data_IF_930934998286
#
_entry.id   IF_930934998286
#
_cell.length_a   1.000
_cell.length_b   1.000
_cell.length_c   1.000
_cell.angle_alpha   90.00
_cell.angle_beta   90.00
_cell.angle_gamma   90.00
#
_symmetry.space_group_name_H-M   'P 1'
#
loop_
_entity.id
_entity.type
_entity.pdbx_description
1 polymer ?
#
# COMPACT_ATOMS: atom_id res chain seq x y z
N UNK A 1 -26.38 -14.21 38.06
CA UNK A 1 -25.83 -15.52 38.05
C UNK A 1 -26.56 -16.01 37.77
N UNK A 2 -26.56 -16.72 36.27
CA UNK A 2 -26.57 -18.40 35.49
C UNK A 2 -25.66 -18.14 34.18
N UNK A 3 -24.87 -18.42 33.66
CA UNK A 3 -24.52 -18.90 32.55
C UNK A 3 -24.85 -19.98 31.98
N UNK A 4 -25.79 -20.51 30.81
CA UNK A 4 -25.91 -21.34 30.47
C UNK A 4 -24.38 -22.18 30.01
N UNK A 5 -24.83 -23.36 30.30
CA UNK A 5 -22.85 -24.13 29.72
C UNK A 5 -23.88 -24.59 28.30
N UNK A 6 -23.27 -24.10 27.51
CA UNK A 6 -23.49 -24.48 26.10
C UNK A 6 -23.10 -25.96 26.39
N UNK A 7 -23.76 -26.94 25.69
CA UNK A 7 -23.29 -28.41 25.72
C UNK A 7 -22.31 -28.80 24.38
N UNK A 8 -20.87 -29.18 24.57
CA UNK A 8 -19.71 -28.85 23.75
C UNK A 8 -20.15 -30.41 23.40
N UNK A 9 -20.73 -30.69 21.85
CA UNK A 9 -20.60 -32.41 20.72
C UNK A 9 -19.08 -32.40 21.02
N UNK A 10 -18.95 -33.90 21.85
CA UNK A 10 -17.38 -34.36 21.41
C UNK A 10 -17.08 -35.09 20.56
N UNK A 11 -16.06 -34.34 19.35
CA UNK A 11 -15.63 -35.28 18.12
C UNK A 11 -15.22 -36.43 18.75
N UNK A 12 -14.97 -37.04 17.50
CA UNK A 12 -14.28 -38.79 17.78
C UNK A 12 -12.75 -38.32 17.34
N UNK A 13 -12.06 -38.22 18.39
CA UNK A 13 -10.39 -38.01 18.23
C UNK A 13 -9.56 -39.42 18.29
N UNK A 14 -8.76 -39.69 17.75
CA UNK A 14 -8.02 -40.73 18.12
C UNK A 14 -7.23 -40.54 19.89
N UNK A 15 -7.05 -41.72 20.21
CA UNK A 15 -6.94 -41.77 21.35
C UNK A 15 -4.88 -41.21 21.34
N UNK A 16 -5.06 -40.38 22.40
CA UNK A 16 -3.73 -39.35 22.83
C UNK A 16 -3.31 -38.29 22.25
N UNK A 17 -4.26 -37.67 21.82
CA UNK A 17 -4.51 -36.35 21.05
C UNK A 17 -4.87 -34.99 22.36
N UNK A 18 -4.14 -33.99 22.24
CA UNK A 18 -4.06 -33.40 22.98
C UNK A 18 -5.91 -32.16 22.58
N UNK A 19 -6.04 -31.56 23.29
CA UNK A 19 -7.14 -30.43 22.89
C UNK A 19 -6.88 -29.69 22.00
N UNK A 20 -5.21 -29.48 21.83
CA UNK A 20 -4.63 -28.42 20.85
C UNK A 20 -4.32 -28.88 19.89
N UNK A 21 -4.25 -30.16 19.64
CA UNK A 21 -3.75 -30.88 18.48
C UNK A 21 -5.38 -31.00 18.18
N UNK A 22 -6.32 -31.08 18.51
CA UNK A 22 -7.76 -31.86 17.99
C UNK A 22 -8.62 -30.70 17.05
N UNK A 23 -7.59 -29.13 17.20
CA UNK A 23 -8.25 -27.47 17.09
C UNK A 23 -8.11 -27.82 15.13
N UNK A 24 -7.10 -28.48 14.83
CA UNK A 24 -6.66 -28.51 13.46
C UNK A 24 -7.06 -29.69 12.36
N UNK A 25 -7.42 -30.83 13.58
CA UNK A 25 -8.11 -31.29 12.04
C UNK A 25 -9.72 -31.04 11.93
N UNK A 26 -9.70 -30.65 10.40
CA UNK A 26 -10.67 -31.01 9.61
C UNK A 26 -11.56 -31.14 9.20
N UNK A 27 -12.81 -30.95 9.51
CA UNK A 27 -13.94 -32.34 9.20
C UNK A 27 -14.12 -32.45 8.12
N UNK A 28 -13.78 -33.98 7.52
CA UNK A 28 -14.01 -34.02 6.17
C UNK A 28 -15.65 -34.90 5.81
N UNK A 29 -16.54 -33.70 6.36
CA UNK A 29 -18.20 -34.29 5.92
C UNK A 29 -18.76 -32.99 5.25
N UNK A 30 -18.25 -33.05 4.12
CA UNK A 30 -19.63 -32.20 2.89
C UNK A 30 -19.07 -33.49 2.19
N UNK A 31 -20.58 -34.02 2.11
CA UNK A 31 -21.34 -35.13 1.38
C UNK A 31 -20.99 -35.15 -0.30
N UNK A 32 -20.05 -36.35 -0.76
CA UNK A 32 -20.37 -36.34 -2.21
C UNK A 32 -21.63 -37.32 -2.51
N UNK A 33 -22.18 -37.35 -3.21
CA UNK A 33 -23.46 -37.99 -3.13
C UNK A 33 -23.02 -38.92 -4.59
N UNK A 34 -22.37 -40.23 -4.28
CA UNK A 34 -22.67 -41.12 -5.41
C UNK A 34 -23.87 -41.60 -5.86
N UNK A 35 -24.37 -41.69 -7.10
CA UNK A 35 -25.40 -41.97 -8.11
C UNK A 35 -24.72 -43.05 -9.34
N UNK A 36 -25.01 -44.34 -8.92
CA UNK A 36 -24.82 -45.78 -9.51
C UNK A 36 -24.56 -45.75 -11.42
N UNK A 37 -23.54 -46.62 -11.69
CA UNK A 37 -23.78 -47.73 -12.85
C UNK A 37 -24.24 -47.16 -14.26
N UNK A 38 -23.10 -47.36 -15.14
CA UNK A 38 -23.24 -48.26 -16.44
C UNK A 38 -22.32 -48.93 -17.04
N UNK A 39 -21.98 -49.70 -17.15
CA UNK A 39 -20.81 -50.62 -17.83
C UNK A 39 -20.62 -50.08 -19.58
N UNK A 40 -19.41 -50.46 -20.03
CA UNK A 40 -19.01 -50.97 -21.24
C UNK A 40 -17.48 -51.59 -21.41
N UNK A 41 -17.55 -52.49 -21.92
CA UNK A 41 -16.18 -53.06 -21.75
C UNK A 41 -15.60 -52.64 -23.03
N UNK A 42 -13.93 -53.14 -23.00
CA UNK A 42 -12.94 -53.61 -24.11
C UNK A 42 -11.59 -53.36 -23.45
N UNK A 43 -10.96 -54.92 -23.48
CA UNK A 43 -9.96 -55.16 -23.42
C UNK A 43 -8.77 -54.83 -23.74
N UNK A 44 -7.62 -55.22 -23.03
CA UNK A 44 -6.28 -56.21 -22.83
C UNK A 44 -5.46 -55.62 -23.38
N UNK A 45 -4.02 -55.22 -22.76
CA UNK A 45 -2.79 -55.98 -23.45
C UNK A 45 -1.72 -56.02 -21.81
N UNK A 46 -0.78 -56.89 -22.00
CA UNK A 46 -0.15 -57.66 -20.99
C UNK A 46 1.06 -57.58 -21.63
N UNK A 47 2.52 -57.36 -20.68
CA UNK A 47 3.47 -58.68 -20.65
C UNK A 47 4.64 -57.76 -20.65
N UNK A 48 5.26 -57.90 -19.16
CA UNK A 48 6.58 -58.18 -19.10
C UNK A 48 7.75 -56.65 -19.30
N UNK A 49 8.69 -56.41 -17.85
CA UNK A 49 9.88 -56.79 -17.07
C UNK A 49 10.87 -57.12 -18.29
N UNK A 50 11.82 -56.36 -18.17
CA UNK A 50 13.48 -56.97 -17.90
C UNK A 50 14.57 -55.66 -17.75
N UNK A 51 15.17 -55.78 -17.21
CA UNK A 51 16.07 -55.00 -16.26
C UNK A 51 17.89 -55.68 -17.09
N UNK A 52 18.65 -54.06 -16.93
CA UNK A 52 20.12 -54.21 -17.52
C UNK A 52 20.68 -53.48 -17.58
N UNK A 53 22.00 -53.39 -16.74
CA UNK A 53 22.37 -52.08 -16.42
C UNK A 53 23.80 -51.37 -17.54
N UNK A 54 24.41 -50.32 -16.71
CA UNK A 54 25.30 -49.80 -17.17
C UNK A 54 26.00 -49.32 -18.40
N UNK A 55 26.74 -48.13 -18.13
CA UNK A 55 27.69 -47.03 -18.30
C UNK A 55 27.72 -45.52 -19.21
N UNK A 56 27.83 -44.76 -17.68
CA UNK A 56 28.26 -43.15 -17.76
C UNK A 56 28.38 -42.32 -19.21
N UNK A 57 28.66 -41.35 -19.01
CA UNK A 57 27.93 -39.76 -18.51
C UNK A 57 27.90 -38.57 -19.01
N UNK A 58 27.02 -37.83 -19.35
CA UNK A 58 27.19 -35.95 -19.72
C UNK A 58 27.21 -34.94 -18.78
N UNK A 59 28.00 -34.23 -18.62
CA UNK A 59 27.48 -33.17 -17.41
C UNK A 59 27.36 -31.89 -17.92
N UNK A 60 26.29 -31.59 -16.76
CA UNK A 60 26.00 -30.38 -16.70
C UNK A 60 25.99 -29.77 -15.65
N UNK A 61 26.42 -28.87 -14.94
CA UNK A 61 26.60 -27.60 -14.19
C UNK A 61 25.97 -26.91 -13.27
N UNK A 62 25.31 -27.74 -12.08
CA UNK A 62 24.33 -26.77 -11.46
C UNK A 62 25.27 -26.99 -9.58
N UNK A 63 25.85 -25.42 -9.42
CA UNK A 63 26.33 -25.00 -8.03
C UNK A 63 25.57 -24.82 -6.87
N UNK A 64 24.81 -25.56 -6.35
CA UNK A 64 24.60 -25.31 -5.13
C UNK A 64 25.10 -25.55 -3.62
N UNK A 65 26.36 -24.66 -3.37
CA UNK A 65 26.69 -25.03 -2.28
C UNK A 65 25.83 -24.56 -1.03
N UNK A 66 24.81 -25.66 -0.50
CA UNK A 66 24.24 -25.43 0.70
C UNK A 66 25.99 -25.75 1.97
N UNK A 67 26.17 -24.93 2.49
CA UNK A 67 27.13 -24.97 3.31
C UNK A 67 26.58 -26.08 4.50
N UNK A 68 26.04 -26.94 5.19
CA UNK A 68 26.01 -27.16 6.13
C UNK A 68 26.48 -26.75 7.32
N UNK A 69 26.00 -26.24 8.30
CA UNK A 69 27.11 -25.20 9.47
C UNK A 69 26.76 -26.20 10.69
N UNK A 70 27.49 -27.10 11.19
CA UNK A 70 27.65 -28.11 12.02
C UNK A 70 27.56 -27.21 13.20
N UNK A 71 26.76 -27.40 14.19
CA UNK A 71 26.57 -26.82 15.36
C UNK A 71 27.75 -27.02 16.30
N UNK A 72 28.35 -26.23 16.47
CA UNK A 72 29.89 -27.47 17.54
C UNK A 72 29.26 -26.36 19.14
N UNK A 73 28.36 -27.40 19.81
CA UNK A 73 28.44 -27.77 21.16
C UNK A 73 29.34 -27.19 21.93
N UNK A 74 30.11 -26.01 22.78
CA UNK A 74 30.41 -25.05 23.66
C UNK A 74 30.44 -23.66 23.59
N UNK A 75 30.80 -23.59 24.68
CA UNK A 75 30.63 -21.91 25.25
C UNK A 75 29.62 -21.07 25.68
N UNK A 76 28.75 -21.16 26.23
CA UNK A 76 27.77 -19.92 27.01
C UNK A 76 28.44 -18.56 26.84
N UNK A 77 28.38 -18.19 26.24
CA UNK A 77 28.01 -16.22 26.22
C UNK A 77 26.78 -15.85 25.65
N UNK A 78 26.12 -15.77 26.61
CA UNK A 78 24.35 -14.94 27.19
C UNK A 78 25.03 -13.73 26.46
N UNK A 79 24.85 -13.33 25.23
CA UNK A 79 24.55 -12.12 24.75
C UNK A 79 23.17 -11.85 24.99
N UNK A 80 22.94 -10.94 26.35
CA UNK A 80 21.83 -10.09 26.90
C UNK A 80 21.63 -9.53 25.73
N UNK A 81 19.80 -10.57 24.94
CA UNK A 81 19.35 -9.19 24.46
C UNK A 81 18.40 -8.05 25.59
N UNK A 82 18.71 -7.27 25.44
CA UNK A 82 18.27 -5.92 26.65
C UNK A 82 16.37 -6.35 26.76
N UNK A 83 16.14 -7.34 27.08
CA UNK A 83 14.69 -7.10 27.66
C UNK A 83 14.29 -5.23 27.70
N UNK A 84 12.89 -4.97 27.12
CA UNK A 84 12.18 -4.12 27.67
C UNK A 84 12.69 -2.92 26.13
N UNK A 85 12.87 -2.80 24.40
CA UNK A 85 12.60 -1.63 23.54
C UNK A 85 10.66 -1.78 24.09
N UNK A 86 10.46 -0.96 24.69
CA UNK A 86 9.07 -0.77 24.50
C UNK A 86 9.24 -0.18 22.72
N UNK A 87 8.25 -1.56 22.04
CA UNK A 87 8.34 -1.11 20.71
C UNK A 87 7.11 -0.09 20.74
N UNK A 88 7.75 0.94 20.05
CA UNK A 88 6.08 2.14 20.22
C UNK A 88 5.38 1.27 18.32
N UNK A 89 4.12 0.85 18.78
CA UNK A 89 3.53 0.56 17.48
C UNK A 89 3.35 1.74 16.73
N UNK A 90 3.34 2.56 16.66
CA UNK A 90 2.97 3.88 16.07
C UNK A 90 4.33 3.81 15.49
N UNK A 91 5.13 3.93 15.68
CA UNK A 91 6.78 3.96 15.19
C UNK A 91 6.81 2.66 14.00
N UNK A 92 7.13 1.83 14.20
CA UNK A 92 6.25 0.33 13.71
C UNK A 92 5.52 0.48 11.98
N UNK A 93 4.14 0.83 12.26
CA UNK A 93 3.99 1.53 11.45
C UNK A 93 3.96 2.51 10.70
N UNK A 94 4.32 3.58 10.84
CA UNK A 94 5.39 4.10 10.25
C UNK A 94 6.50 3.94 9.72
N UNK A 95 7.15 3.25 9.98
CA UNK A 95 8.30 2.49 8.93
C UNK A 95 7.70 1.59 7.95
N UNK A 96 6.68 0.74 8.29
CA UNK A 96 5.75 -0.47 7.64
C UNK A 96 5.48 0.19 6.36
N UNK A 97 5.08 2.16 6.55
CA UNK A 97 4.42 2.86 5.59
C UNK A 97 5.39 3.21 4.73
N UNK A 98 6.54 3.78 5.71
CA UNK A 98 7.56 4.08 4.66
C UNK A 98 8.53 2.97 3.51
N UNK A 99 8.41 1.62 4.12
CA UNK A 99 8.86 1.04 3.11
C UNK A 99 7.72 0.56 2.07
N UNK A 100 6.35 0.86 2.39
CA UNK A 100 5.45 0.39 1.59
C UNK A 100 5.53 1.30 0.18
N UNK A 101 5.80 2.88 0.91
CA UNK A 101 5.80 4.05 0.03
C UNK A 101 6.47 3.90 -1.04
N UNK A 102 7.73 3.70 -0.32
CA UNK A 102 9.08 3.39 -1.67
C UNK A 102 9.09 2.17 -2.41
N UNK A 103 8.13 0.96 -1.85
CA UNK A 103 8.00 -0.18 -3.02
C UNK A 103 7.03 0.31 -3.91
N UNK A 104 6.20 0.77 -3.30
CA UNK A 104 5.16 1.38 -4.09
C UNK A 104 3.97 2.39 -4.15
N UNK A 105 4.95 3.34 -4.58
CA UNK A 105 4.59 5.14 -4.64
C UNK A 105 3.54 5.58 -4.76
N UNK A 106 2.31 6.04 -3.43
CA UNK A 106 1.45 6.89 -3.56
C UNK A 106 0.51 5.80 -3.99
N UNK A 107 0.21 4.84 -3.91
CA UNK A 107 -1.06 3.67 -4.51
C UNK A 107 -1.75 3.31 -2.96
N UNK A 108 -3.00 3.23 -3.37
CA UNK A 108 -4.17 3.55 -2.42
C UNK A 108 -5.06 2.82 -3.27
N UNK A 109 -5.78 1.70 -1.97
CA UNK A 109 -6.78 0.92 -2.74
C UNK A 109 -7.94 1.19 -2.43
N UNK A 110 -8.96 1.30 -3.24
CA UNK A 110 -10.44 2.17 -3.05
C UNK A 110 -10.86 1.33 -1.98
N UNK A 111 -11.61 1.52 -1.02
CA UNK A 111 -12.52 1.08 -0.01
C UNK A 111 -13.67 0.31 -0.66
N UNK A 112 -14.14 -0.45 0.03
CA UNK A 112 -15.41 -1.32 -0.49
C UNK A 112 -16.55 -0.43 0.15
N UNK A 113 -16.63 -0.08 0.94
CA UNK A 113 -17.77 0.60 2.10
C UNK A 113 -18.12 1.93 1.30
N UNK A 114 -17.14 2.53 1.03
CA UNK A 114 -17.89 3.95 0.55
C UNK A 114 -17.40 3.91 -0.99
N UNK A 115 -18.39 4.41 -1.90
CA UNK A 115 -17.87 4.60 -3.46
C UNK A 115 -16.84 5.49 -3.81
N UNK A 116 -15.91 5.38 -4.62
CA UNK A 116 -14.97 5.61 -5.38
C UNK A 116 -15.29 7.02 -5.37
N UNK A 117 -16.76 7.87 -5.86
CA UNK A 117 -16.44 9.21 -6.48
C UNK A 117 -16.70 9.93 -5.31
N UNK A 118 -17.48 9.39 -3.85
CA UNK A 118 -16.83 10.25 -2.59
C UNK A 118 -16.31 10.50 -2.31
N UNK A 119 -14.91 9.00 -2.23
CA UNK A 119 -14.01 9.09 -1.39
C UNK A 119 -13.06 10.25 -2.17
N UNK A 120 -12.87 10.18 -3.42
CA UNK A 120 -12.17 10.96 -4.55
C UNK A 120 -12.65 12.06 -4.92
N UNK A 121 -13.40 12.69 -4.42
CA UNK A 121 -14.55 13.38 -4.79
C UNK A 121 -13.69 15.13 -5.08
N UNK A 122 -12.65 15.37 -4.42
CA UNK A 122 -11.50 16.46 -4.53
C UNK A 122 -10.72 16.29 -5.46
N UNK A 123 -10.37 15.18 -6.42
CA UNK A 123 -9.18 14.60 -6.78
C UNK A 123 -9.49 14.78 -8.13
N UNK A 124 -9.33 15.15 -9.11
CA UNK A 124 -9.15 15.30 -10.67
C UNK A 124 -7.89 14.23 -11.33
N UNK A 125 -8.50 13.77 -12.68
CA UNK A 125 -7.08 13.40 -13.62
C UNK A 125 -6.18 14.28 -14.22
N UNK A 126 -5.31 14.49 -14.25
CA UNK A 126 -4.24 15.53 -15.15
C UNK A 126 -3.69 14.25 -16.31
N UNK A 127 -3.68 14.86 -17.66
CA UNK A 127 -3.30 14.10 -18.49
C UNK A 127 -1.95 14.09 -18.46
N UNK A 128 -1.06 15.31 -18.02
CA UNK A 128 0.65 15.46 -17.63
C UNK A 128 1.02 16.04 -17.01
N UNK A 129 1.77 15.63 -15.83
CA UNK A 129 2.58 16.24 -14.92
C UNK A 129 3.63 17.43 -15.56
N UNK A 130 3.87 17.73 -16.07
CA UNK A 130 5.23 18.40 -17.32
C UNK A 130 4.73 19.42 -18.06
N UNK A 131 2.98 19.31 -18.26
CA UNK A 131 2.90 19.94 -19.69
C UNK A 131 1.94 20.91 -19.17
N UNK A 132 1.66 22.41 -19.07
CA UNK A 132 0.47 23.03 -19.50
C UNK A 132 -0.46 22.35 -20.15
N UNK A 133 -1.96 22.58 -19.43
CA UNK A 133 -2.89 23.22 -20.62
C UNK A 133 -3.81 24.35 -19.67
N UNK A 134 -4.83 24.88 -20.31
CA UNK A 134 -5.24 26.73 -19.82
C UNK A 134 -6.58 26.14 -18.30
N UNK A 135 -6.64 26.83 -17.78
CA UNK A 135 -7.64 26.60 -16.80
C UNK A 135 -8.90 26.92 -17.69
N UNK A 136 -9.72 26.14 -18.03
CA UNK A 136 -10.88 26.45 -18.35
C UNK A 136 -12.18 26.47 -17.20
N UNK A 137 -11.94 27.52 -16.57
CA UNK A 137 -13.02 28.36 -15.69
C UNK A 137 -12.69 29.81 -15.68
N UNK A 138 -13.59 30.58 -16.28
CA UNK A 138 -13.72 32.25 -16.09
C UNK A 138 -12.50 33.12 -14.94
N UNK A 139 -12.29 33.78 -15.78
CA UNK A 139 -11.81 35.32 -15.05
C UNK A 139 -9.93 35.00 -14.50
N UNK A 140 -9.05 35.24 -14.96
CA UNK A 140 -8.18 36.46 -14.89
C UNK A 140 -7.48 36.59 -16.66
N UNK A 141 -6.95 37.66 -16.36
CA UNK A 141 -5.92 38.53 -17.55
C UNK A 141 -4.53 37.49 -18.09
N UNK A 142 -4.58 37.42 -19.44
CA UNK A 142 -3.39 37.78 -19.91
C UNK A 142 -2.14 37.47 -19.22
N UNK A 143 -1.56 36.71 -19.27
CA UNK A 143 -0.22 36.07 -18.84
C UNK A 143 -0.28 34.75 -19.30
N UNK A 144 0.55 33.72 -20.25
CA UNK A 144 1.46 32.88 -20.01
C UNK A 144 2.00 32.48 -18.79
N UNK A 145 1.16 32.64 -17.59
CA UNK A 145 2.15 31.28 -16.33
C UNK A 145 2.93 30.50 -16.53
N UNK A 146 3.82 30.10 -16.59
CA UNK A 146 4.54 28.38 -16.69
C UNK A 146 3.95 28.14 -15.20
N UNK A 147 2.55 27.97 -14.97
CA UNK A 147 3.02 27.37 -13.72
C UNK A 147 3.25 25.59 -13.48
N UNK A 148 4.26 25.76 -12.76
CA UNK A 148 5.04 24.49 -12.31
C UNK A 148 3.98 24.01 -10.97
N UNK A 149 3.76 22.47 -11.40
CA UNK A 149 3.13 21.90 -10.23
C UNK A 149 3.85 21.10 -9.75
N UNK A 150 4.20 20.82 -8.11
CA UNK A 150 5.19 20.23 -7.42
C UNK A 150 4.04 18.97 -6.76
N UNK A 151 4.50 17.86 -7.07
CA UNK A 151 4.48 16.43 -6.46
C UNK A 151 4.87 16.18 -4.73
N UNK A 152 3.67 16.67 -4.18
CA UNK A 152 4.14 16.44 -2.53
C UNK A 152 4.96 14.53 -2.33
N UNK A 153 5.59 14.77 -1.96
CA UNK A 153 6.51 13.46 -1.02
C UNK A 153 5.64 13.11 0.19
N UNK A 154 5.19 11.80 0.41
CA UNK A 154 4.76 11.85 1.73
C UNK A 154 5.84 11.27 2.84
N UNK A 155 6.57 11.02 2.95
CA UNK A 155 7.80 10.46 3.54
C UNK A 155 9.10 11.80 3.02
N UNK A 156 10.13 12.48 3.92
CA UNK A 156 11.38 12.71 3.41
C UNK A 156 12.20 11.82 2.62
N UNK A 157 12.69 11.81 1.38
CA UNK A 157 13.95 10.65 0.74
C UNK A 157 14.95 10.90 2.12
N UNK A 158 15.81 9.94 1.95
CA UNK A 158 17.03 9.78 2.54
C UNK A 158 18.30 10.64 1.52
N UNK A 159 18.26 10.32 0.21
CA UNK A 159 19.26 10.52 -0.62
C UNK A 159 19.35 11.95 -1.05
N UNK A 160 17.86 12.78 -1.38
CA UNK A 160 17.46 13.73 -2.03
C UNK A 160 16.94 15.19 -1.33
N UNK A 161 17.21 16.15 -1.58
CA UNK A 161 16.58 17.41 -1.59
C UNK A 161 15.36 17.81 -1.51
N UNK A 162 14.47 18.13 -0.31
CA UNK A 162 12.71 18.13 -0.60
C UNK A 162 12.68 20.00 0.49
N UNK A 163 11.51 20.10 -0.23
CA UNK A 163 11.31 21.80 -0.20
C UNK A 163 10.17 21.45 0.64
N UNK A 164 10.25 21.80 1.83
CA UNK A 164 9.20 21.75 2.78
C UNK A 164 8.68 23.53 2.59
N UNK A 165 7.06 23.15 2.16
CA UNK A 165 6.50 24.10 2.42
C UNK A 165 5.07 24.65 3.44
N UNK A 166 5.09 25.53 4.38
CA UNK A 166 4.17 25.68 5.52
C UNK A 166 3.76 27.38 5.62
N UNK A 167 3.07 28.01 6.94
CA UNK A 167 2.32 28.88 6.95
C UNK A 167 4.04 29.42 8.29
N UNK A 168 4.40 30.69 7.85
CA UNK A 168 5.46 31.61 8.88
C UNK A 168 5.60 32.43 8.52
N UNK A 169 6.53 33.17 9.67
CA UNK A 169 6.42 34.72 9.08
C UNK A 169 7.67 35.23 8.06
N UNK A 170 7.64 36.07 7.13
CA UNK A 170 8.68 36.13 6.36
C UNK A 170 10.00 36.44 6.38
N UNK A 171 10.57 35.29 6.03
CA UNK A 171 12.32 35.73 6.47
C UNK A 171 13.04 36.23 5.06
N UNK A 172 13.74 37.36 5.07
CA UNK A 172 14.43 37.36 3.47
C UNK A 172 15.48 36.29 3.31
N UNK A 173 15.78 35.63 2.18
CA UNK A 173 16.70 34.78 2.06
C UNK A 173 18.26 35.40 1.90
N UNK A 174 19.43 34.71 2.43
CA UNK A 174 20.22 33.82 3.00
C UNK A 174 19.62 33.62 3.97
N UNK A 175 18.96 32.38 4.63
CA UNK A 175 18.99 31.88 5.83
C UNK A 175 19.10 30.36 5.93
N UNK A 176 19.62 29.68 7.27
CA UNK A 176 19.56 29.01 7.56
C UNK A 176 18.30 28.35 8.09
N UNK A 177 17.98 26.97 7.89
CA UNK A 177 16.48 26.63 8.58
C UNK A 177 17.31 24.90 9.03
N UNK A 178 17.11 25.39 10.71
CA UNK A 178 17.13 23.01 11.38
C UNK A 178 15.47 22.58 11.50
N UNK A 179 15.21 22.04 11.37
CA UNK A 179 14.46 21.25 11.78
C UNK A 179 14.67 20.05 12.58
N UNK A 180 13.86 20.48 13.81
CA UNK A 180 14.09 19.64 14.95
C UNK A 180 12.93 18.80 14.78
N UNK A 181 13.03 17.11 15.42
CA UNK A 181 11.68 16.27 15.85
C UNK A 181 11.62 16.13 17.58
N UNK A 182 10.36 16.09 17.98
CA UNK A 182 10.24 15.76 19.36
C UNK A 182 10.41 14.43 20.01
N UNK A 183 11.14 13.80 20.42
CA UNK A 183 11.21 12.10 21.34
C UNK A 183 9.99 12.16 21.96
N UNK A 184 9.75 11.34 23.14
CA UNK A 184 8.90 10.81 23.54
C UNK A 184 9.51 11.42 25.35
N UNK A 185 10.68 11.72 25.42
CA UNK A 185 11.30 11.91 26.83
C UNK A 185 11.55 13.44 26.31
N UNK A 186 11.30 14.35 25.23
CA UNK A 186 11.16 15.61 25.33
C UNK A 186 12.26 16.67 24.97
N UNK A 187 13.10 15.59 23.88
CA UNK A 187 14.42 15.68 23.93
C UNK A 187 14.06 16.06 22.27
N UNK A 188 15.66 17.45 21.76
CA UNK A 188 14.95 17.59 20.54
C UNK A 188 15.89 16.76 19.46
N UNK A 189 15.89 15.93 18.33
CA UNK A 189 16.64 15.56 17.26
C UNK A 189 16.43 16.24 15.89
N UNK A 190 17.63 16.19 15.92
CA UNK A 190 17.89 17.19 14.22
C UNK A 190 17.94 16.31 13.52
N UNK A 191 16.54 16.73 12.51
CA UNK A 191 16.38 15.96 11.59
C UNK A 191 16.79 16.33 10.16
N UNK A 192 16.33 17.28 9.88
CA UNK A 192 16.99 18.06 8.26
C UNK A 192 17.81 19.60 8.89
N UNK A 193 18.48 19.47 8.16
CA UNK A 193 19.17 20.94 7.67
C UNK A 193 19.11 21.58 6.26
N UNK A 194 18.97 23.06 6.47
CA UNK A 194 18.56 23.75 5.11
C UNK A 194 18.63 24.78 4.95
N UNK A 195 18.52 25.88 3.49
CA UNK A 195 18.26 27.15 4.03
C UNK A 195 16.30 27.53 3.14
N UNK A 196 16.66 29.21 3.65
CA UNK A 196 14.85 29.43 2.85
C UNK A 196 15.16 29.39 1.44
N UNK A 197 14.19 29.05 0.70
CA UNK A 197 13.83 29.56 -0.89
C UNK A 197 13.30 30.54 -0.83
N UNK A 198 12.87 30.68 -2.27
CA UNK A 198 12.23 32.08 -2.52
C UNK A 198 10.37 31.98 -1.54
N UNK A 199 9.76 33.20 -1.30
CA UNK A 199 8.80 33.09 -0.56
C UNK A 199 7.55 33.10 -1.50
N UNK A 200 7.00 32.20 -2.20
CA UNK A 200 5.89 32.09 -3.32
C UNK A 200 4.60 32.04 -2.73
N UNK A 201 3.91 32.18 -2.35
CA UNK A 201 2.24 31.61 -2.03
C UNK A 201 1.72 30.47 -3.07
N UNK A 202 2.09 31.29 -4.15
CA UNK A 202 1.32 30.50 -5.43
C UNK A 202 2.29 29.57 -6.24
N UNK A 203 2.96 28.72 -5.09
CA UNK A 203 3.57 27.92 -5.18
C UNK A 203 2.71 26.14 -4.82
N UNK A 204 2.08 25.57 -6.15
CA UNK A 204 0.76 24.86 -6.25
C UNK A 204 1.35 23.10 -5.68
N UNK A 205 0.68 22.99 -4.58
CA UNK A 205 1.67 21.33 -4.38
C UNK A 205 0.49 20.63 -4.54
N UNK A 206 0.56 19.26 -5.16
CA UNK A 206 0.03 18.46 -5.89
C UNK A 206 0.30 16.95 -4.89
N UNK A 207 -0.60 16.68 -4.13
CA UNK A 207 -0.77 15.32 -3.90
C UNK A 207 -1.27 14.19 -4.74
N UNK A 208 -0.25 13.27 -5.68
CA UNK A 208 -0.89 12.12 -6.58
C UNK A 208 -1.30 11.41 -5.33
N UNK A 209 -2.84 10.59 -5.85
CA UNK A 209 -2.58 8.60 -5.76
C UNK A 209 -3.08 7.81 -6.56
N UNK A 210 -2.51 7.08 -6.38
CA UNK A 210 -2.39 6.43 -7.79
C UNK A 210 -3.86 5.10 -7.29
N UNK A 211 -4.57 4.59 -8.27
CA UNK A 211 -5.59 3.57 -7.91
C UNK A 211 -4.88 2.55 -9.05
N UNK A 212 -5.11 1.20 -8.47
CA UNK A 212 -4.08 0.00 -9.14
C UNK A 212 -5.40 -0.80 -9.56
N UNK A 213 -5.69 -1.65 -10.59
CA UNK A 213 -6.44 -2.84 -10.98
C UNK A 213 -5.82 -3.99 -11.80
N UNK A 214 -6.26 -4.83 -11.96
CA UNK A 214 -5.66 -6.17 -12.85
C UNK A 214 -6.56 -6.14 -14.49
N UNK A 215 -5.50 -6.34 -15.35
CA UNK A 215 -6.36 -6.93 -16.12
C UNK A 215 -6.90 -8.48 -15.99
N UNK A 216 -8.00 -8.24 -16.40
CA UNK A 216 -8.79 -10.14 -16.36
C UNK A 216 -9.40 -10.81 -17.72
N UNK A 217 -9.61 -9.77 -18.77
CA UNK A 217 -9.74 -10.06 -19.99
C UNK A 217 -8.66 -9.47 -21.16
N UNK A 218 -8.22 -10.23 -21.98
CA UNK A 218 -6.98 -8.99 -22.93
C UNK A 218 -7.67 -9.69 -24.18
N UNK A 219 -8.38 -8.22 -25.08
CA UNK A 219 -8.10 -8.86 -26.11
C UNK A 219 -7.13 -7.49 -26.65
N UNK A 220 -7.00 -7.49 -27.78
CA UNK A 220 -6.07 -6.76 -28.99
C UNK A 220 -5.32 -5.61 -28.48
N UNK A 221 -6.67 -5.05 -28.15
CA UNK A 221 -6.22 -3.73 -27.72
C UNK A 221 -7.53 -2.74 -26.91
N UNK A 222 -8.35 -4.08 -26.24
CA UNK A 222 -9.13 -3.25 -25.43
C UNK A 222 -8.97 -4.52 -24.13
N UNK A 223 -9.46 -4.14 -22.84
CA UNK A 223 -8.82 -5.07 -21.99
C UNK A 223 -9.80 -4.48 -20.57
N UNK A 224 -10.34 -5.76 -20.30
CA UNK A 224 -11.49 -5.70 -18.97
C UNK A 224 -10.69 -5.56 -17.58
N UNK A 225 -10.91 -4.13 -17.06
CA UNK A 225 -9.91 -4.37 -15.58
C UNK A 225 -11.01 -4.79 -15.01
N UNK A 226 -10.21 -5.09 -13.07
CA UNK A 226 -11.21 -5.42 -12.14
C UNK A 226 -10.08 -4.80 -10.99
N UNK A 227 -11.02 -4.62 -10.47
CA UNK A 227 -10.23 -4.36 -8.66
C UNK A 227 -9.76 -3.03 -8.54
N UNK A 228 -10.01 -2.26 -9.86
CA UNK A 228 -9.55 -0.69 -9.34
C UNK A 228 -11.20 -0.15 -8.74
N UNK A 229 -12.01 -0.44 -8.58
CA UNK A 229 -13.68 0.25 -7.97
C UNK A 229 -13.93 -0.99 -7.68
N UNK A 230 -14.38 -1.31 -6.07
CA UNK A 230 -14.93 -1.93 -5.50
C UNK A 230 -16.19 -1.85 -4.72
N UNK A 231 -17.37 -2.13 -4.47
CA UNK A 231 -18.38 -2.39 -4.15
C UNK A 231 -19.06 -3.34 -3.17
N UNK A 232 -19.35 -2.63 -1.82
CA UNK A 232 -20.08 -4.13 -0.92
C UNK A 232 -21.62 -3.92 -1.61
N UNK A 233 -22.51 -5.34 -2.46
CA UNK A 233 -23.97 -5.36 -2.59
C UNK A 233 -24.26 -5.61 -1.51
N UNK A 234 -23.94 -4.87 0.06
CA UNK A 234 -24.84 -5.16 1.05
C UNK A 234 -25.92 -4.57 0.97
N UNK A 235 -27.07 -4.24 0.78
CA UNK A 235 -27.75 -3.97 1.15
C UNK A 235 -28.52 -5.20 2.07
N UNK A 236 -28.50 -5.24 3.65
CA UNK A 236 -29.18 -5.78 4.02
C UNK A 236 -30.79 -5.16 4.43
N UNK A 237 -31.37 -5.32 3.31
CA UNK A 237 -32.78 -4.88 2.80
C UNK A 237 -33.54 -5.92 1.90
N UNK A 238 -34.23 -6.92 2.09
CA UNK A 238 -35.33 -7.87 1.52
C UNK A 238 -36.40 -6.94 0.67
N UNK A 239 -35.55 -6.70 -0.12
CA UNK A 239 -36.65 -5.53 -1.30
C UNK A 239 -36.60 -5.54 -2.83
N UNK A 240 -37.07 -6.67 -3.58
CA UNK A 240 -37.36 -6.90 -4.87
C UNK A 240 -37.50 -5.88 -6.05
N UNK A 241 -37.02 -4.69 -5.61
CA UNK A 241 -37.15 -3.75 -6.36
C UNK A 241 -35.56 -2.70 -6.62
N UNK A 242 -35.01 -3.49 -6.03
CA UNK A 242 -33.47 -2.73 -5.72
C UNK A 242 -32.65 -3.00 -6.27
N UNK A 243 -32.48 -3.76 -7.56
CA UNK A 243 -31.49 -4.17 -8.74
C UNK A 243 -31.26 -3.28 -9.76
N UNK A 244 -32.07 -2.57 -10.06
CA UNK A 244 -32.05 -1.52 -11.29
C UNK A 244 -31.61 -0.12 -10.56
N UNK A 245 -32.16 0.19 -8.88
CA UNK A 245 -31.11 1.56 -8.56
C UNK A 245 -29.71 0.74 -8.23
N UNK A 246 -28.80 -0.27 -7.64
CA UNK A 246 -27.83 -0.50 -7.55
C UNK A 246 -27.05 -0.50 -8.98
N UNK A 247 -27.67 -0.99 -10.09
CA UNK A 247 -27.31 -0.57 -11.19
C UNK A 247 -26.90 0.49 -11.78
N UNK A 248 -27.79 1.46 -11.94
CA UNK A 248 -27.20 2.54 -12.27
C UNK A 248 -26.28 3.51 -11.20
N UNK A 249 -26.00 2.91 -9.74
CA UNK A 249 -25.16 3.72 -8.86
C UNK A 249 -23.34 3.10 -9.10
N UNK A 250 -23.50 2.22 -10.00
CA UNK A 250 -22.22 1.69 -10.77
C UNK A 250 -21.41 2.13 -11.56
N UNK A 251 -22.65 2.41 -12.59
CA UNK A 251 -22.00 2.75 -13.85
C UNK A 251 -22.09 4.36 -13.84
N UNK A 252 -22.37 5.10 -12.66
CA UNK A 252 -21.92 6.48 -12.14
C UNK A 252 -20.79 6.53 -11.95
N UNK A 253 -19.65 5.75 -11.20
CA UNK A 253 -18.72 5.87 -10.78
C UNK A 253 -17.58 5.58 -11.61
N UNK A 254 -18.11 4.80 -12.21
CA UNK A 254 -16.47 4.29 -13.55
C UNK A 254 -17.08 5.93 -14.66
N UNK A 255 -18.15 6.16 -15.10
CA UNK A 255 -17.88 7.17 -15.98
C UNK A 255 -17.70 8.74 -15.26
N UNK A 256 -17.60 8.56 -13.65
CA UNK A 256 -17.16 9.99 -13.56
C UNK A 256 -15.65 9.83 -13.44
N UNK A 257 -15.37 8.36 -13.72
CA UNK A 257 -13.66 8.55 -13.24
C UNK A 257 -13.66 8.48 -15.11
N UNK A 258 -14.07 8.50 -15.67
CA UNK A 258 -14.22 7.96 -17.50
C UNK A 258 -13.09 9.39 -18.23
N UNK A 259 -13.01 10.59 -17.85
CA UNK A 259 -12.33 11.54 -18.53
C UNK A 259 -10.72 11.16 -18.37
N UNK A 260 -10.23 10.45 -16.87
CA UNK A 260 -8.80 9.84 -16.91
C UNK A 260 -8.19 9.48 -17.56
N UNK A 261 -7.05 9.44 -18.14
CA UNK A 261 -6.26 8.63 -18.56
C UNK A 261 -5.52 7.39 -17.44
N UNK A 262 -5.51 6.65 -18.22
CA UNK A 262 -5.01 5.11 -17.76
C UNK A 262 -3.78 4.52 -18.33
N UNK A 263 -3.11 4.23 -17.51
CA UNK A 263 -1.38 3.77 -17.90
C UNK A 263 -1.03 2.74 -17.33
N UNK A 264 -0.05 2.00 -17.76
CA UNK A 264 0.46 0.76 -17.40
C UNK A 264 2.29 1.24 -16.60
N UNK A 265 2.21 0.75 -16.00
CA UNK A 265 4.01 1.02 -15.59
C UNK A 265 4.45 0.14 -17.04
N UNK A 266 4.75 -0.35 -17.62
CA UNK A 266 4.73 -0.89 -18.83
C UNK A 266 5.27 0.06 -20.24
N UNK A 267 4.16 1.32 -19.76
CA UNK A 267 4.31 2.51 -20.48
C UNK A 267 3.16 2.58 -21.45
N UNK A 268 2.12 1.58 -21.11
CA UNK A 268 1.19 1.38 -22.64
C UNK A 268 -0.14 2.33 -22.05
N UNK A 269 -0.77 3.42 -22.57
CA UNK A 269 -1.63 4.59 -21.95
C UNK A 269 -3.00 4.25 -22.96
N UNK A 270 -4.22 4.59 -22.19
CA UNK A 270 -5.69 4.58 -22.43
C UNK A 270 -6.61 5.24 -21.86
N UNK A 271 -7.74 4.98 -21.87
CA UNK A 271 -9.04 5.80 -21.86
C UNK A 271 -10.17 4.49 -21.67
N UNK A 272 -11.12 4.67 -20.36
CA UNK A 272 -11.87 3.87 -19.98
C UNK A 272 -13.23 4.29 -20.96
N UNK A 273 -13.53 3.15 -21.72
CA UNK A 273 -14.78 3.09 -22.34
C UNK A 273 -16.14 2.65 -21.98
N UNK A 274 -15.83 1.61 -21.11
CA UNK A 274 -17.44 1.55 -21.00
C UNK A 274 -17.36 0.73 -19.62
N UNK A 275 -18.30 1.25 -18.66
CA UNK A 275 -18.55 -0.02 -17.32
C UNK A 275 -18.86 -1.67 -17.80
N UNK A 276 -18.52 -2.65 -17.31
CA UNK A 276 -19.39 -3.50 -17.77
C UNK A 276 -19.79 -4.34 -16.22
N UNK A 277 -20.69 -5.31 -16.22
CA UNK A 277 -21.54 -5.98 -14.84
C UNK A 277 -21.66 -4.81 -13.94
N UNK A 278 -21.82 -5.38 -12.64
CA UNK A 278 -22.01 -4.80 -11.36
C UNK A 278 -20.95 -4.77 -10.32
N UNK A 279 -20.04 -5.96 -10.95
CA UNK A 279 -18.63 -5.67 -9.89
C UNK A 279 -17.74 -4.18 -9.99
N UNK A 280 -18.03 -3.38 -10.46
CA UNK A 280 -16.68 -2.64 -11.06
C UNK A 280 -16.04 -2.77 -11.87
N UNK A 281 -16.19 -3.83 -13.20
CA UNK A 281 -14.88 -4.18 -14.09
C UNK A 281 -15.55 -2.83 -15.14
N UNK A 282 -14.32 -3.24 -15.35
CA UNK A 282 -14.53 -1.85 -16.32
C UNK A 282 -13.92 -2.10 -18.17
N UNK A 283 -14.09 -1.96 -19.42
CA UNK A 283 -13.47 -2.04 -20.59
C UNK A 283 -12.75 -0.92 -20.62
N UNK A 284 -11.15 -0.57 -20.89
CA UNK A 284 -10.24 0.05 -20.97
C UNK A 284 -9.92 -0.13 -22.91
N UNK A 285 -9.62 1.31 -23.24
CA UNK A 285 -9.13 0.69 -24.31
C UNK A 285 -7.09 1.12 -24.48
N UNK A 286 -6.67 0.27 -24.69
CA UNK A 286 -4.79 0.84 -24.78
C UNK A 286 -4.70 1.02 -26.45
N UNK A 287 -3.03 1.86 -26.41
CA UNK A 287 -2.84 2.13 -27.75
C UNK A 287 -2.04 0.74 -28.16
N UNK A 288 -1.63 0.04 -27.30
CA UNK A 288 -1.51 -1.60 -27.68
C UNK A 288 -2.27 -2.43 -26.60
N UNK A 289 -1.72 -4.22 -27.02
CA UNK A 289 -2.35 -4.94 -26.65
C UNK A 289 -1.53 -5.15 -25.14
N UNK A 290 -2.03 -4.95 -23.83
CA UNK A 290 -1.57 -5.47 -22.78
C UNK A 290 -0.91 -7.18 -22.49
N UNK A 291 0.20 -6.84 -21.33
CA UNK A 291 0.03 -8.68 -20.89
C UNK A 291 -0.77 -8.56 -19.20
N UNK A 292 -0.89 -9.81 -19.31
CA UNK A 292 -1.27 -10.35 -18.24
C UNK A 292 -0.94 -10.19 -16.96
N UNK A 293 0.54 -9.87 -16.51
CA UNK A 293 1.01 -9.55 -15.72
C UNK A 293 1.19 -8.09 -15.67
N UNK A 294 0.72 -7.21 -16.40
CA UNK A 294 0.68 -5.63 -16.06
C UNK A 294 -0.57 -5.57 -14.90
N UNK A 295 0.02 -4.37 -14.35
CA UNK A 295 -1.17 -3.74 -13.84
C UNK A 295 -1.51 -2.61 -14.38
N UNK A 296 -3.09 -1.82 -14.67
CA UNK A 296 -3.78 -0.82 -14.84
C UNK A 296 -3.34 0.29 -13.50
N UNK A 297 -3.22 1.14 -14.22
CA UNK A 297 -3.09 2.36 -12.99
C UNK A 297 -3.48 3.36 -13.64
N UNK A 298 -4.04 4.56 -12.64
CA UNK A 298 -4.81 5.90 -13.04
C UNK A 298 -4.39 6.54 -11.98
N UNK A 299 -3.76 7.85 -12.12
CA UNK A 299 -3.13 9.01 -11.73
C UNK A 299 -4.47 10.26 -11.38
N UNK A 300 -4.80 10.42 -9.86
CA UNK A 300 -5.28 11.46 -9.79
C UNK A 300 -4.49 12.02 -8.56
N UNK A 301 -4.91 13.74 -8.85
CA UNK A 301 -4.41 14.55 -7.98
C UNK A 301 -5.33 15.57 -7.51
N UNK A 302 -4.91 15.93 -6.23
CA UNK A 302 -5.80 17.10 -5.31
C UNK A 302 -4.56 18.03 -4.82
N UNK A 303 -5.15 19.85 -5.13
CA UNK A 303 -4.06 20.62 -4.80
C UNK A 303 -4.02 20.61 -2.71
N UNK A 304 -2.95 20.39 -2.24
CA UNK A 304 -3.25 20.78 -0.75
C UNK A 304 -2.33 21.39 -0.45
N UNK A 305 -2.97 22.14 0.83
CA UNK A 305 -2.55 23.48 1.30
C UNK A 305 -2.07 23.00 2.62
N UNK A 306 -0.63 23.41 2.98
CA UNK A 306 -0.10 23.28 4.41
C UNK A 306 -1.17 23.49 5.39
N UNK A 307 -1.00 22.70 6.48
CA UNK A 307 -1.47 23.58 7.52
C UNK A 307 -0.91 24.75 8.68
N UNK A 308 -2.24 25.33 8.96
CA UNK A 308 -2.14 26.38 9.99
C UNK A 308 -1.66 25.56 11.34
N UNK A 309 -0.31 25.07 11.63
CA UNK A 309 0.41 25.25 12.66
C UNK A 309 1.22 25.87 13.94
N UNK A 310 1.81 27.16 13.39
CA UNK A 310 2.54 27.75 13.43
C UNK A 310 2.06 28.57 15.50
N UNK A 311 3.30 28.38 16.13
CA UNK A 311 2.79 28.65 17.26
C UNK A 311 4.57 29.25 17.93
N UNK A 312 4.53 30.40 18.12
CA UNK A 312 6.05 30.87 18.51
C UNK A 312 6.68 30.55 19.69
N UNK A 313 6.02 29.99 20.67
CA UNK A 313 6.50 29.36 22.02
C UNK A 313 6.86 27.56 21.52
N UNK A 314 8.37 27.89 21.57
CA UNK A 314 8.70 26.56 21.41
C UNK A 314 9.16 25.98 23.15
N UNK A 315 8.95 24.61 23.45
CA UNK A 315 9.37 24.39 25.03
C UNK A 315 10.64 23.81 24.87
N UNK A 316 11.39 24.47 25.75
CA UNK A 316 12.35 24.69 26.42
C UNK A 316 13.02 23.32 26.22
N UNK A 317 13.96 22.60 25.90
CA UNK A 317 15.19 21.44 25.84
C UNK A 317 15.13 21.01 28.08
N UNK A 318 14.98 20.23 28.51
CA UNK A 318 15.13 19.43 29.85
C UNK A 318 16.18 19.58 29.00
N UNK A 319 17.44 19.80 30.26
CA UNK A 319 19.01 19.94 29.94
C UNK A 319 19.62 18.82 29.80
N UNK A 320 20.43 18.22 29.16
CA UNK A 320 20.86 16.76 28.85
C UNK A 320 21.46 16.71 30.20
N UNK A 321 21.62 15.43 30.97
CA UNK A 321 22.77 15.13 31.86
C UNK A 321 23.69 15.26 32.08
N UNK A 322 24.78 15.36 31.20
CA UNK A 322 25.84 16.11 30.59
C UNK A 322 26.30 17.46 30.95
N UNK A 323 24.74 18.06 30.49
CA UNK A 323 25.22 19.72 30.94
C UNK A 323 24.61 20.14 32.30
N UNK A 324 23.84 19.56 32.89
CA UNK A 324 23.30 19.55 34.14
C UNK A 324 24.24 19.36 35.38
N UNK A 325 25.04 18.62 35.15
CA UNK A 325 27.17 18.20 35.77
C UNK A 325 27.40 19.37 35.60
N UNK A 326 27.28 19.86 34.77
CA UNK A 326 28.54 21.05 34.54
C UNK A 326 27.92 22.44 34.83
N UNK A 327 26.39 22.83 34.80
CA UNK A 327 26.22 23.59 35.92
C UNK A 327 26.15 23.54 37.26
N UNK A 328 25.89 22.64 37.92
CA UNK A 328 26.47 22.09 39.38
C UNK A 328 27.89 22.36 39.54
N UNK A 329 28.52 21.75 38.95
CA UNK A 329 29.89 22.05 39.25
C UNK A 329 30.60 23.60 38.92
N UNK A 330 29.96 24.52 38.29
CA UNK A 330 29.88 25.95 37.70
C UNK A 330 29.70 26.78 39.17
N UNK A 331 28.39 26.22 39.62
CA UNK A 331 28.38 26.66 40.93
C UNK A 331 29.04 26.82 42.54
N UNK A 332 29.32 25.53 42.38
CA UNK A 332 30.48 25.32 43.70
C UNK A 332 31.92 25.90 43.51
N UNK A 333 32.04 26.64 42.38
CA UNK A 333 33.26 27.06 42.07
C UNK A 333 33.67 28.67 42.22
N UNK A 334 32.13 29.45 43.01
CA UNK A 334 31.95 30.56 42.98
C UNK A 334 31.75 30.65 44.70
N UNK A 335 32.19 29.95 45.81
CA UNK A 335 32.32 30.20 47.34
C UNK A 335 33.75 30.27 47.73
#
# INVERSE_FOLDING_TARGET
>A
MYLSVNNIEKRKVPKGTSSYQAAWILDDSEEESDNDSTDSDEDMLDSDVDNIENEEPIKEEESEEEEEMVIDDNATEASEMPEDIEINMDEVERYRRERENAQFPDEIDTPVDIPARIRFQKYRGLKSFRFNFPCFSFFCVFTKIKVFYFQMERFMPTKSACVASFYAPITFPPASVLVFRKDQKGRQELVASGSVLDINPDRIILKRIVLSGHPFKINKRSVVCRYMFFHRGEHRTPCFSISLILMLFFTEDIDWFKPVEVYTPSGRRGHIKEPLGTHGHMKCKFDQQLNAQDSVMMSLYKRVFPKWTYNPRVEKLAPSRTVAREIQNGEEMVE
#
